data_IF_460133627867
#
_entry.id   IF_460133627867
#
_cell.length_a   1.000
_cell.length_b   1.000
_cell.length_c   1.000
_cell.angle_alpha   90.00
_cell.angle_beta   90.00
_cell.angle_gamma   90.00
#
_symmetry.space_group_name_H-M   'P 1'
#
loop_
_entity.id
_entity.type
_entity.pdbx_description
1 polymer ?
#
# COMPACT_ATOMS: atom_id res chain seq x y z
N UNK A 1 -1.65 -20.67 41.37
CA UNK A 1 -1.57 -19.61 42.53
C UNK A 1 -1.95 -18.13 42.19
N UNK A 2 -3.46 -18.08 42.52
CA UNK A 2 -4.13 -16.86 42.23
C UNK A 2 -3.98 -15.51 41.66
N UNK A 3 -4.18 -15.94 39.94
CA UNK A 3 -5.19 -14.92 39.64
C UNK A 3 -6.07 -14.28 39.16
N UNK A 4 -7.23 -15.10 40.06
CA UNK A 4 -8.63 -15.12 39.73
C UNK A 4 -9.41 -13.71 41.06
N UNK A 5 -8.71 -13.48 41.99
CA UNK A 5 -8.53 -12.67 42.79
C UNK A 5 -8.89 -11.07 43.44
N UNK A 6 -7.64 -10.07 42.09
CA UNK A 6 -8.16 -8.79 42.15
C UNK A 6 -9.59 -8.35 41.28
N UNK A 7 -10.46 -8.16 41.95
CA UNK A 7 -11.78 -7.17 41.46
C UNK A 7 -10.72 -5.93 40.89
N UNK A 8 -10.90 -5.40 39.60
CA UNK A 8 -10.98 -4.46 39.41
C UNK A 8 -11.12 -2.80 39.93
N UNK A 9 -10.51 -1.98 40.76
CA UNK A 9 -11.25 -1.20 41.40
C UNK A 9 -11.70 0.20 40.99
N UNK A 10 -12.93 -0.25 39.32
CA UNK A 10 -13.02 0.48 38.66
C UNK A 10 -14.83 0.26 38.25
N UNK A 11 -14.93 -0.91 39.30
CA UNK A 11 -16.43 -1.43 39.29
C UNK A 11 -16.77 -2.05 37.93
N UNK A 12 -17.61 -2.70 37.90
CA UNK A 12 -18.29 -3.99 37.24
C UNK A 12 -19.13 -3.37 36.30
N UNK A 13 -19.76 -2.52 36.57
CA UNK A 13 -20.32 -1.56 34.96
C UNK A 13 -19.09 -1.20 33.81
N UNK A 14 -18.44 -0.58 34.63
CA UNK A 14 -16.82 -0.44 33.20
C UNK A 14 -16.47 -1.94 32.30
N UNK A 15 -16.02 -2.73 33.53
CA UNK A 15 -15.60 -3.80 33.47
C UNK A 15 -16.56 -4.34 31.67
N UNK A 16 -17.99 -4.77 32.21
CA UNK A 16 -18.80 -5.54 31.30
C UNK A 16 -19.14 -3.91 29.80
N UNK A 17 -19.09 -3.08 29.98
CA UNK A 17 -19.02 -2.10 28.64
C UNK A 17 -18.04 -2.46 27.95
N UNK A 18 -16.45 -2.07 28.66
CA UNK A 18 -14.96 -2.54 28.00
C UNK A 18 -15.07 -3.99 27.30
N UNK A 19 -15.89 -5.17 27.60
CA UNK A 19 -16.07 -5.91 27.09
C UNK A 19 -16.90 -6.68 26.21
N UNK A 20 -17.98 -5.61 26.18
CA UNK A 20 -18.78 -5.59 25.26
C UNK A 20 -18.07 -4.75 23.73
N UNK A 21 -17.04 -3.54 23.97
CA UNK A 21 -16.39 -3.00 22.51
C UNK A 21 -15.39 -3.77 22.26
N UNK A 22 -14.86 -4.96 23.19
CA UNK A 22 -13.65 -5.52 22.80
C UNK A 22 -14.43 -6.81 21.90
N UNK A 23 -15.71 -7.36 22.06
CA UNK A 23 -16.22 -7.94 21.65
C UNK A 23 -16.49 -7.79 20.27
N UNK A 24 -17.05 -6.42 20.39
CA UNK A 24 -17.71 -5.97 18.53
C UNK A 24 -16.38 -5.46 17.86
N UNK A 25 -15.36 -4.93 18.39
CA UNK A 25 -14.08 -4.85 17.58
C UNK A 25 -13.64 -6.11 17.17
N UNK A 26 -13.47 -7.60 17.75
CA UNK A 26 -13.28 -8.46 17.27
C UNK A 26 -14.34 -9.21 15.97
N UNK A 27 -15.26 -8.91 16.52
CA UNK A 27 -16.20 -9.60 15.49
C UNK A 27 -15.78 -8.40 14.05
N UNK A 28 -15.95 -7.44 14.09
CA UNK A 28 -15.31 -6.17 13.12
C UNK A 28 -14.35 -6.49 12.13
N UNK A 29 -13.35 -6.96 13.20
CA UNK A 29 -12.03 -6.87 12.77
C UNK A 29 -12.24 -8.64 11.96
N UNK A 30 -12.29 -9.68 12.38
CA UNK A 30 -13.11 -10.88 12.15
C UNK A 30 -13.77 -11.48 10.78
N UNK A 31 -14.50 -10.20 10.46
CA UNK A 31 -15.55 -9.70 9.47
C UNK A 31 -14.33 -9.15 7.78
N UNK A 32 -13.73 -8.56 8.11
CA UNK A 32 -12.84 -7.85 7.60
C UNK A 32 -11.50 -8.79 7.00
N UNK A 33 -11.53 -10.12 7.61
CA UNK A 33 -10.70 -10.91 7.19
C UNK A 33 -9.66 -11.18 8.11
N UNK A 34 -9.57 -9.87 8.96
CA UNK A 34 -8.55 -10.27 10.11
C UNK A 34 -8.57 -11.48 11.16
N UNK A 35 -7.20 -12.09 11.23
CA UNK A 35 -7.87 -13.73 11.93
C UNK A 35 -6.89 -13.28 13.05
N UNK A 36 -5.82 -12.18 13.37
CA UNK A 36 -4.69 -12.09 14.27
C UNK A 36 -5.57 -11.61 15.47
N UNK A 37 -5.51 -12.49 16.78
CA UNK A 37 -6.10 -12.48 17.82
C UNK A 37 -5.56 -11.48 18.95
N UNK A 38 -3.90 -11.24 18.49
CA UNK A 38 -3.03 -10.43 19.27
C UNK A 38 -3.56 -9.17 19.82
N UNK A 39 -4.23 -8.14 19.08
CA UNK A 39 -4.82 -7.37 19.85
C UNK A 39 -5.85 -7.49 20.78
N UNK A 40 -6.73 -8.17 20.66
CA UNK A 40 -7.60 -8.28 21.21
C UNK A 40 -6.98 -9.15 22.74
N UNK A 41 -5.53 -10.07 23.17
CA UNK A 41 -5.19 -10.62 24.03
C UNK A 41 -4.49 -9.26 24.47
N UNK A 42 -3.70 -8.54 23.99
CA UNK A 42 -3.28 -7.42 24.92
C UNK A 42 -4.56 -6.52 25.28
N UNK A 43 -5.21 -6.42 24.91
CA UNK A 43 -6.73 -5.48 25.62
C UNK A 43 -6.93 -6.22 26.70
N UNK A 44 -7.66 -7.46 26.85
CA UNK A 44 -7.48 -8.49 28.10
C UNK A 44 -6.50 -8.34 28.66
N UNK A 45 -5.40 -8.29 28.56
CA UNK A 45 -4.12 -8.33 29.30
C UNK A 45 -4.15 -6.63 30.17
N UNK A 46 -4.37 -5.77 29.77
CA UNK A 46 -4.47 -4.48 29.83
C UNK A 46 -5.58 -4.32 31.30
N UNK A 47 -6.84 -4.50 31.00
CA UNK A 47 -7.91 -4.73 31.31
C UNK A 47 -7.49 -5.34 32.79
N UNK A 48 -6.97 -6.35 33.05
CA UNK A 48 -6.40 -7.29 33.89
C UNK A 48 -5.36 -6.39 34.98
N UNK A 49 -4.59 -5.87 33.90
CA UNK A 49 -3.49 -4.71 34.13
C UNK A 49 -4.32 -3.59 35.16
N UNK A 50 -4.76 -2.76 34.43
CA UNK A 50 -4.91 -1.44 34.57
C UNK A 50 -5.58 -1.31 36.70
N UNK A 51 -5.02 -0.47 37.05
CA UNK A 51 -4.82 -0.02 38.43
C UNK A 51 -6.26 1.10 39.11
N UNK A 52 -6.74 1.65 37.68
CA UNK A 52 -8.03 2.25 37.36
C UNK A 52 -8.26 2.43 35.91
N UNK A 53 -9.85 3.44 35.90
CA UNK A 53 -10.42 3.39 34.72
C UNK A 53 -9.43 4.75 33.55
N UNK A 54 -8.98 5.34 34.82
CA UNK A 54 -8.25 6.40 33.62
C UNK A 54 -7.03 5.63 33.02
N UNK A 55 -6.26 4.76 33.70
CA UNK A 55 -5.10 3.80 33.33
C UNK A 55 -5.67 2.77 32.52
N UNK A 56 -6.58 2.27 32.19
CA UNK A 56 -7.67 1.38 31.08
C UNK A 56 -7.74 2.31 29.78
N UNK A 57 -8.49 3.35 30.62
CA UNK A 57 -8.59 4.27 28.68
C UNK A 57 -7.30 4.41 28.19
N UNK A 58 -6.30 5.10 29.09
CA UNK A 58 -5.36 5.40 28.11
C UNK A 58 -4.28 4.19 27.44
N UNK A 59 -4.26 3.10 28.26
CA UNK A 59 -3.66 2.22 27.48
C UNK A 59 -4.60 1.12 26.16
N UNK A 60 -5.97 1.45 26.47
CA UNK A 60 -6.63 1.55 24.77
C UNK A 60 -6.64 2.12 24.05
N UNK A 61 -6.72 3.71 24.71
CA UNK A 61 -6.07 4.62 23.51
C UNK A 61 -4.97 3.90 22.61
N UNK A 62 -3.45 4.52 23.31
CA UNK A 62 -2.86 3.41 23.13
C UNK A 62 -2.59 2.47 21.98
N UNK A 63 -3.23 1.37 22.55
CA UNK A 63 -3.13 -0.15 21.63
C UNK A 63 -4.19 0.44 20.64
N UNK A 64 -5.31 1.19 20.63
CA UNK A 64 -6.17 0.99 19.50
C UNK A 64 -5.58 1.86 18.58
N UNK A 65 -4.77 3.18 18.36
CA UNK A 65 -3.83 4.05 17.66
C UNK A 65 -3.03 3.13 16.96
N UNK A 66 -2.14 2.52 17.73
CA UNK A 66 -1.22 1.68 17.06
C UNK A 66 -1.54 0.59 16.11
N UNK A 67 -3.07 -0.36 17.21
CA UNK A 67 -3.32 -0.82 15.85
C UNK A 67 -4.32 -0.39 14.38
N UNK A 68 -4.82 0.48 14.49
CA UNK A 68 -5.23 1.77 13.26
C UNK A 68 -4.19 1.78 12.46
N UNK A 69 -2.87 2.23 13.00
CA UNK A 69 -1.52 2.90 12.63
C UNK A 69 -0.86 1.16 11.66
N UNK A 70 -1.24 0.42 12.11
CA UNK A 70 -0.48 -1.13 11.82
C UNK A 70 -1.57 -1.48 10.34
N UNK A 71 -2.81 -1.30 10.46
CA UNK A 71 -3.73 -1.86 9.82
C UNK A 71 -3.41 -0.55 8.56
N UNK A 72 -3.40 0.39 8.87
CA UNK A 72 -2.90 1.59 7.73
C UNK A 72 -2.13 1.48 6.67
N UNK A 73 -0.83 1.20 7.66
CA UNK A 73 0.31 1.19 6.70
C UNK A 73 0.58 -0.11 5.75
N UNK A 74 0.32 -1.49 6.27
CA UNK A 74 -0.09 -2.74 5.73
C UNK A 74 -0.62 -2.67 4.43
N UNK A 75 -2.56 -1.64 4.67
CA UNK A 75 -3.20 -1.76 3.64
C UNK A 75 -2.01 -0.45 2.77
N UNK A 76 -1.01 0.54 3.06
CA UNK A 76 -0.33 1.33 2.26
C UNK A 76 0.77 0.29 1.55
N UNK A 77 1.25 -0.46 1.96
CA UNK A 77 2.00 -1.36 1.51
C UNK A 77 1.16 -2.15 0.71
N UNK A 78 -0.28 -2.52 0.73
CA UNK A 78 -0.44 -3.85 -0.29
C UNK A 78 -0.71 -3.21 -1.59
N UNK A 79 -0.99 -1.45 -1.53
CA UNK A 79 -1.26 -0.55 -2.73
C UNK A 79 -0.21 -0.25 -3.10
N UNK A 80 0.79 0.05 -2.50
CA UNK A 80 2.17 0.62 -3.03
C UNK A 80 3.06 -0.95 -3.57
N UNK A 81 2.95 -2.53 -3.28
CA UNK A 81 3.30 -3.29 -4.04
C UNK A 81 3.43 -3.27 -5.37
N UNK A 82 1.66 -3.34 -6.07
CA UNK A 82 1.63 -3.32 -7.69
C UNK A 82 2.44 -2.51 -8.82
N UNK A 83 2.51 -0.90 -7.53
CA UNK A 83 2.91 0.01 -8.87
C UNK A 83 4.12 0.26 -9.00
N UNK A 84 4.97 -0.54 -7.37
CA UNK A 84 6.33 -0.66 -7.69
C UNK A 84 6.30 -1.89 -8.69
N UNK A 85 5.96 -2.99 -8.91
CA UNK A 85 6.18 -4.47 -9.72
C UNK A 85 5.79 -3.56 -10.86
N UNK A 86 4.60 -3.10 -11.30
CA UNK A 86 4.36 -2.48 -12.48
C UNK A 86 5.17 -1.07 -13.12
N UNK A 87 6.17 -0.32 -12.32
CA UNK A 87 7.15 0.76 -12.57
C UNK A 87 8.53 -0.38 -13.47
N UNK A 88 8.65 -1.37 -12.30
CA UNK A 88 9.63 -2.42 -12.48
C UNK A 88 9.48 -2.91 -13.75
N UNK A 89 8.56 -3.98 -14.19
CA UNK A 89 7.97 -4.06 -15.53
C UNK A 89 7.91 -3.04 -16.96
N UNK A 90 7.58 -2.06 -16.25
CA UNK A 90 7.72 -0.81 -17.46
C UNK A 90 9.03 -0.68 -17.76
N UNK A 91 9.91 -0.38 -17.22
CA UNK A 91 10.94 -0.54 -16.85
C UNK A 91 12.07 -1.19 -17.80
N UNK A 92 11.53 -2.63 -17.32
CA UNK A 92 12.40 -3.75 -18.29
C UNK A 92 11.50 -3.40 -19.71
N UNK A 93 10.63 -3.76 -19.80
CA UNK A 93 9.85 -3.53 -21.48
C UNK A 93 9.58 -2.42 -22.18
N UNK A 94 10.01 -1.11 -22.05
CA UNK A 94 9.57 0.27 -22.29
C UNK A 94 9.82 0.37 -24.15
N UNK A 95 10.73 -0.55 -24.32
CA UNK A 95 11.38 -0.71 -25.76
C UNK A 95 9.95 -1.26 -26.16
N UNK A 96 9.43 -1.99 -26.11
CA UNK A 96 8.42 -2.96 -26.62
C UNK A 96 7.29 -2.35 -26.62
N UNK A 97 6.05 -2.83 -27.69
CA UNK A 97 4.97 -1.67 -27.90
C UNK A 97 3.64 -2.19 -26.78
N UNK A 98 4.53 -1.51 -25.59
CA UNK A 98 3.62 -1.88 -24.49
C UNK A 98 2.53 -1.35 -24.09
N UNK A 99 1.53 -2.02 -23.95
CA UNK A 99 0.07 -1.16 -23.51
C UNK A 99 -0.23 -1.28 -22.15
N UNK A 100 -1.51 -0.68 -21.72
CA UNK A 100 -1.77 -0.94 -20.44
C UNK A 100 -2.32 -2.16 -19.49
N UNK A 101 -2.77 -2.76 -20.52
CA UNK A 101 -3.30 -4.30 -20.41
C UNK A 101 -2.44 -5.22 -20.57
N UNK A 102 -0.81 -5.20 -21.07
CA UNK A 102 0.15 -6.11 -20.50
C UNK A 102 0.62 -5.63 -19.07
N UNK A 103 0.78 -4.53 -18.50
CA UNK A 103 0.86 -4.27 -17.22
C UNK A 103 -0.12 -4.57 -16.29
N UNK A 104 -1.05 -4.22 -16.46
CA UNK A 104 -2.01 -4.67 -15.46
C UNK A 104 -2.06 -6.01 -15.06
N UNK A 105 -1.93 -6.93 -16.30
CA UNK A 105 -2.12 -8.33 -16.35
C UNK A 105 -0.79 -8.85 -15.33
N UNK A 106 0.49 -8.35 -16.25
CA UNK A 106 1.36 -8.83 -15.40
C UNK A 106 1.39 -8.47 -13.41
N UNK A 107 0.94 -7.60 -13.50
CA UNK A 107 0.36 -7.34 -11.72
C UNK A 107 -0.53 -8.14 -11.26
N UNK A 108 -1.62 -8.49 -11.86
CA UNK A 108 -2.37 -9.22 -11.59
C UNK A 108 -3.67 -8.50 -11.55
N UNK A 109 -4.43 -7.30 -12.44
CA UNK A 109 -5.35 -6.46 -12.03
C UNK A 109 -5.94 -6.35 -13.28
N UNK A 110 -6.99 -5.88 -13.24
CA UNK A 110 -7.69 -5.40 -14.60
C UNK A 110 -7.38 -3.81 -14.92
N UNK A 111 -7.41 -3.64 -16.31
CA UNK A 111 -7.11 -2.38 -16.51
C UNK A 111 -7.73 -0.76 -15.80
N UNK A 112 -8.67 -1.37 -16.22
CA UNK A 112 -9.48 -0.28 -15.80
C UNK A 112 -8.96 0.57 -13.94
N UNK A 113 -9.11 -0.60 -12.99
CA UNK A 113 -9.05 -0.43 -11.65
C UNK A 113 -6.87 -0.42 -11.60
N UNK A 114 -6.40 -0.45 -12.54
CA UNK A 114 -5.06 -0.29 -12.36
C UNK A 114 -4.55 1.26 -12.83
N UNK A 115 -5.18 1.57 -13.81
CA UNK A 115 -4.86 2.92 -14.36
C UNK A 115 -5.22 4.18 -13.59
N UNK A 116 -6.58 4.00 -12.67
CA UNK A 116 -6.92 4.48 -11.73
C UNK A 116 -5.84 4.71 -10.52
N UNK A 117 -5.59 3.16 -9.87
CA UNK A 117 -4.51 3.42 -9.21
C UNK A 117 -3.22 3.60 -9.54
N UNK A 118 -2.72 3.42 -11.07
CA UNK A 118 -1.69 3.94 -11.50
C UNK A 118 -1.50 5.60 -11.21
N UNK A 119 -2.51 6.15 -11.58
CA UNK A 119 -2.51 7.49 -11.92
C UNK A 119 -2.72 7.77 -10.38
N UNK A 120 -2.88 7.46 -9.22
CA UNK A 120 -3.33 8.18 -8.06
C UNK A 120 -1.65 8.10 -7.41
N UNK A 121 -1.52 7.00 -7.78
CA UNK A 121 0.20 6.95 -7.16
C UNK A 121 1.38 7.30 -7.72
N UNK A 122 1.22 7.64 -8.94
CA UNK A 122 2.32 8.52 -9.68
C UNK A 122 2.21 9.70 -10.35
N UNK A 123 0.90 10.34 -10.25
CA UNK A 123 0.51 11.57 -10.61
C UNK A 123 0.03 11.85 -11.65
N UNK A 124 0.56 10.56 -12.98
CA UNK A 124 0.45 10.65 -14.21
C UNK A 124 -0.26 9.38 -14.79
N UNK A 125 -1.08 9.37 -15.54
CA UNK A 125 -1.39 8.04 -16.88
C UNK A 125 -0.01 7.14 -17.21
N UNK A 126 -0.81 5.83 -17.36
CA UNK A 126 0.55 5.38 -17.77
C UNK A 126 1.20 5.72 -18.68
N UNK A 127 0.57 5.92 -20.01
CA UNK A 127 1.07 6.67 -21.43
C UNK A 127 2.31 7.78 -21.41
N UNK A 128 1.64 8.68 -20.60
CA UNK A 128 2.68 9.54 -19.90
C UNK A 128 3.92 9.14 -19.04
N UNK A 129 3.61 8.24 -18.87
CA UNK A 129 5.03 7.76 -17.59
C UNK A 129 5.90 6.74 -18.37
N UNK A 130 5.21 6.26 -19.67
CA UNK A 130 5.57 5.55 -20.59
C UNK A 130 6.89 6.68 -21.62
N UNK A 131 6.08 7.59 -22.10
CA UNK A 131 6.63 8.44 -22.82
C UNK A 131 7.86 9.28 -21.86
N UNK A 132 7.61 9.82 -20.96
CA UNK A 132 8.51 10.48 -20.00
C UNK A 132 10.04 9.12 -20.19
N UNK A 133 9.47 8.03 -19.53
CA UNK A 133 10.57 7.08 -19.31
C UNK A 133 11.45 7.12 -20.21
N UNK A 134 11.14 6.15 -21.53
CA UNK A 134 11.15 6.71 -23.24
C UNK A 134 11.88 7.60 -23.32
N UNK A 135 11.84 8.64 -23.41
CA UNK A 135 12.61 10.90 -23.39
C UNK A 135 13.87 10.68 -22.31
N UNK A 136 13.49 10.01 -21.40
CA UNK A 136 14.68 10.46 -20.22
C UNK A 136 16.05 9.27 -20.66
N UNK A 137 15.39 7.68 -21.05
CA UNK A 137 16.83 6.88 -22.15
C UNK A 137 16.59 7.52 -23.48
N UNK A 138 16.25 8.42 -23.66
CA UNK A 138 16.32 9.12 -25.10
C UNK A 138 17.85 9.93 -24.64
N UNK A 139 17.27 10.81 -23.99
CA UNK A 139 18.85 11.59 -23.35
C UNK A 139 19.82 11.61 -22.56
N UNK A 140 19.91 9.88 -22.37
CA UNK A 140 21.02 9.58 -21.77
C UNK A 140 22.04 8.71 -22.79
N UNK A 141 21.14 7.91 -23.87
CA UNK A 141 21.66 7.46 -25.00
C UNK A 141 22.47 8.54 -25.58
N UNK A 142 21.60 9.77 -26.62
CA UNK A 142 22.14 11.13 -26.72
C UNK A 142 23.52 11.53 -26.51
N UNK A 143 23.73 11.55 -25.06
CA UNK A 143 24.70 11.98 -24.16
C UNK A 143 26.20 11.11 -24.68
N UNK A 144 25.77 10.06 -25.22
CA UNK A 144 26.65 8.95 -26.01
C UNK A 144 27.05 9.56 -27.35
N UNK A 145 27.93 10.11 -27.57
CA UNK A 145 28.85 10.57 -29.07
C UNK A 145 28.59 9.16 -30.48
N UNK A 146 28.29 8.07 -29.84
CA UNK A 146 28.00 6.66 -30.98
C UNK A 146 27.11 6.61 -31.30
N UNK A 147 25.93 7.05 -30.77
CA UNK A 147 24.30 6.37 -31.10
C UNK A 147 23.76 7.39 -32.21
N UNK A 148 23.11 7.05 -33.14
CA UNK A 148 22.49 8.09 -34.31
C UNK A 148 21.05 8.55 -33.54
N UNK A 149 20.02 9.67 -33.79
CA UNK A 149 19.38 9.80 -33.65
C UNK A 149 17.90 8.73 -33.88
N UNK A 150 18.29 7.93 -35.08
CA UNK A 150 17.46 6.93 -35.59
C UNK A 150 17.69 5.89 -34.75
N UNK A 151 19.09 5.67 -34.04
CA UNK A 151 19.64 3.97 -33.49
C UNK A 151 18.47 4.27 -31.94
N UNK A 152 18.80 5.49 -31.79
CA UNK A 152 18.27 5.94 -30.39
C UNK A 152 16.33 6.30 -30.12
N UNK A 153 15.89 6.35 -31.33
CA UNK A 153 14.39 6.24 -31.55
C UNK A 153 14.37 5.00 -31.70
N UNK A 154 14.96 3.70 -32.44
CA UNK A 154 14.41 2.35 -32.38
C UNK A 154 14.71 1.47 -31.02
N UNK A 155 15.82 2.26 -30.60
CA UNK A 155 16.32 1.46 -29.01
C UNK A 155 15.08 2.12 -27.98
N UNK A 156 14.50 2.99 -28.26
CA UNK A 156 12.88 3.13 -27.16
C UNK A 156 11.58 2.87 -27.47
N UNK A 157 12.04 2.60 -28.96
CA UNK A 157 10.89 1.53 -28.92
C UNK A 157 9.42 2.67 -30.16
N UNK A 158 10.40 3.34 -30.13
CA UNK A 158 10.18 4.45 -31.63
C UNK A 158 10.06 4.27 -32.90
N UNK A 159 9.16 3.86 -33.74
CA UNK A 159 9.71 3.40 -35.37
C UNK A 159 9.84 4.58 -36.28
N UNK A 160 8.60 5.54 -36.13
CA UNK A 160 8.68 7.00 -36.55
C UNK A 160 9.19 8.08 -36.09
N UNK A 161 10.57 8.46 -36.38
CA UNK A 161 11.57 9.42 -36.08
C UNK A 161 10.79 10.51 -36.54
N UNK A 162 9.96 10.90 -37.22
CA UNK A 162 9.40 12.08 -37.17
C UNK A 162 8.15 12.64 -35.92
N UNK A 163 7.45 11.04 -35.78
CA UNK A 163 7.02 11.29 -34.12
C UNK A 163 7.55 11.58 -32.98
N UNK A 164 9.01 10.68 -32.89
CA UNK A 164 10.12 10.74 -32.00
C UNK A 164 10.43 11.93 -32.24
N UNK A 165 10.69 12.93 -33.15
CA UNK A 165 11.55 14.17 -33.22
C UNK A 165 10.09 15.41 -32.86
N UNK A 166 9.18 15.17 -32.38
CA UNK A 166 8.55 16.19 -32.15
C UNK A 166 7.76 15.83 -30.67
N UNK A 167 7.72 14.82 -30.09
CA UNK A 167 8.02 14.69 -28.95
C UNK A 167 9.83 14.66 -27.91
N UNK A 168 10.64 14.51 -28.21
CA UNK A 168 11.64 15.00 -27.85
C UNK A 168 12.21 16.68 -27.92
#
# INVERSE_FOLDING_TARGET
RDVMSRQPLWGKMLEDWFLEILTAMRYGMQRNGETDNSFYQRMMDGLWQAINAQELFRLLHDDMCGEIDRLRNERMLREARPITDAKRFIQQHYQEALRLEDVSNAVGFNATYFSAMFKKETGQNFMDYLTELRMNKAKELLCSDENSVQDVADQIGYRDLKYFSRLF
#
